data_IF_607548279163
#
_entry.id   IF_607548279163
#
_cell.length_a   1.000
_cell.length_b   1.000
_cell.length_c   1.000
_cell.angle_alpha   90.00
_cell.angle_beta   90.00
_cell.angle_gamma   90.00
#
_symmetry.space_group_name_H-M   'P 1'
#
loop_
_entity.id
_entity.type
_entity.pdbx_description
1 polymer ?
#
# COMPACT_ATOMS: atom_id res chain seq x y z
N UNK A 1 -1.44 24.37 13.54
CA UNK A 1 -0.98 24.40 11.53
C UNK A 1 0.36 23.28 11.91
N UNK A 2 0.61 21.76 11.53
CA UNK A 2 1.46 20.44 10.99
C UNK A 2 2.67 21.66 11.24
N UNK A 3 3.64 21.20 11.43
CA UNK A 3 4.88 21.96 10.70
C UNK A 3 5.13 21.51 9.46
N UNK A 4 5.09 22.49 8.67
CA UNK A 4 5.95 22.33 7.09
C UNK A 4 6.94 22.66 6.66
N UNK A 5 7.58 22.55 5.63
CA UNK A 5 9.09 23.18 4.75
C UNK A 5 8.35 24.71 4.68
N UNK A 6 9.08 25.53 5.64
CA UNK A 6 8.85 27.11 4.93
C UNK A 6 9.48 27.77 4.42
N UNK A 7 10.75 27.32 3.88
CA UNK A 7 11.72 27.32 2.86
C UNK A 7 11.10 27.16 1.84
N UNK A 8 11.00 25.44 1.51
CA UNK A 8 9.93 25.71 0.48
C UNK A 8 8.46 26.02 -0.11
N UNK A 9 7.86 26.37 1.06
CA UNK A 9 6.95 27.21 1.02
C UNK A 9 7.15 28.35 0.36
N UNK A 10 7.99 29.37 0.91
CA UNK A 10 8.16 30.76 0.25
C UNK A 10 8.91 30.87 -0.99
N UNK A 11 9.68 29.63 -1.58
CA UNK A 11 10.43 29.63 -2.70
C UNK A 11 9.21 29.61 -3.65
N UNK A 12 8.15 28.30 -3.17
CA UNK A 12 7.14 28.28 -4.55
C UNK A 12 6.50 29.48 -4.42
N UNK A 13 6.11 30.17 -3.56
CA UNK A 13 5.39 31.47 -3.37
C UNK A 13 6.24 32.75 -4.69
N UNK A 14 7.65 32.68 -4.21
CA UNK A 14 8.33 33.64 -5.34
C UNK A 14 7.86 33.43 -6.68
N UNK A 15 8.33 31.89 -7.02
CA UNK A 15 8.17 31.42 -7.97
C UNK A 15 6.46 31.38 -8.99
N UNK A 16 5.61 31.13 -8.12
CA UNK A 16 4.55 31.98 -8.22
C UNK A 16 4.06 33.23 -9.06
N UNK A 17 4.34 34.51 -7.60
CA UNK A 17 4.25 35.77 -7.79
C UNK A 17 5.20 35.77 -9.02
N UNK A 18 6.70 35.44 -9.60
CA UNK A 18 7.12 35.64 -10.63
C UNK A 18 6.77 35.44 -12.09
N UNK A 19 6.16 34.08 -11.85
CA UNK A 19 5.27 33.71 -13.21
C UNK A 19 3.85 33.84 -13.54
N UNK A 20 3.43 34.84 -12.58
CA UNK A 20 1.91 35.42 -12.83
C UNK A 20 2.39 36.83 -14.16
N UNK A 21 3.85 37.36 -12.87
CA UNK A 21 3.92 39.04 -13.38
C UNK A 21 4.44 38.85 -14.87
N UNK A 22 5.08 37.50 -15.69
CA UNK A 22 5.43 37.37 -16.84
C UNK A 22 4.30 37.15 -18.06
N UNK A 23 2.50 37.08 -17.48
CA UNK A 23 1.66 37.10 -18.14
C UNK A 23 0.72 38.35 -17.71
N UNK A 24 1.42 39.39 -17.35
CA UNK A 24 0.71 40.58 -16.83
C UNK A 24 0.25 40.87 -18.24
N UNK A 25 -0.79 41.53 -18.24
CA UNK A 25 -1.29 41.99 -20.08
C UNK A 25 -1.99 41.08 -20.88
N UNK A 26 -1.63 39.91 -20.78
CA UNK A 26 -2.69 38.69 -21.43
C UNK A 26 -4.25 38.35 -20.90
N UNK A 27 -4.67 38.38 -21.95
CA UNK A 27 -6.24 37.92 -22.11
C UNK A 27 -6.50 36.60 -22.25
N UNK A 28 -7.57 35.99 -21.45
CA UNK A 28 -7.83 34.41 -21.27
C UNK A 28 -8.10 33.67 -22.83
N UNK A 29 -7.96 34.57 -23.95
CA UNK A 29 -8.10 33.71 -25.02
C UNK A 29 -7.02 33.80 -25.57
N UNK A 30 -6.02 34.52 -25.21
CA UNK A 30 -4.27 34.57 -25.75
C UNK A 30 -3.46 33.39 -25.23
N UNK A 31 -4.21 33.08 -23.75
CA UNK A 31 -3.86 32.00 -23.04
C UNK A 31 -3.13 30.72 -23.22
N UNK A 32 -2.13 30.28 -23.07
CA UNK A 32 -1.94 29.00 -23.35
C UNK A 32 -2.31 28.12 -22.21
N UNK A 33 -2.43 26.78 -22.29
CA UNK A 33 -2.99 25.80 -20.96
C UNK A 33 -2.29 26.33 -19.83
N UNK A 34 -0.54 26.40 -19.87
CA UNK A 34 0.11 26.36 -19.04
C UNK A 34 0.05 27.76 -18.31
N UNK A 35 -0.45 28.97 -19.20
CA UNK A 35 -0.23 30.10 -18.44
C UNK A 35 -1.53 30.49 -17.89
N UNK A 36 -2.67 29.60 -18.46
CA UNK A 36 -3.87 29.50 -17.30
C UNK A 36 -3.67 28.59 -16.38
N UNK A 37 -3.06 27.95 -15.92
CA UNK A 37 -3.00 26.95 -14.73
C UNK A 37 -1.96 28.64 -13.71
N UNK A 38 -0.77 28.69 -14.78
CA UNK A 38 -0.16 29.77 -13.54
C UNK A 38 -1.20 30.28 -13.00
N UNK A 39 -2.02 31.31 -13.61
CA UNK A 39 -2.73 32.59 -13.70
C UNK A 39 -3.47 32.30 -12.37
N UNK A 40 -3.92 30.68 -11.88
CA UNK A 40 -4.75 30.22 -10.96
C UNK A 40 -4.30 29.55 -10.06
N UNK A 41 -2.89 29.59 -10.09
CA UNK A 41 -2.45 29.28 -8.45
C UNK A 41 -2.55 29.69 -7.44
N UNK A 42 -2.38 30.87 -7.35
CA UNK A 42 -3.14 31.96 -6.24
C UNK A 42 -4.49 31.63 -5.79
N UNK A 43 -5.46 30.75 -6.41
CA UNK A 43 -6.94 30.27 -6.07
C UNK A 43 -6.49 28.74 -5.78
N UNK A 44 -5.83 28.13 -5.97
CA UNK A 44 -5.22 26.80 -5.53
C UNK A 44 -4.91 26.95 -3.55
N UNK A 45 -4.34 27.58 -3.56
CA UNK A 45 -3.47 28.04 -2.04
C UNK A 45 -4.77 28.65 -1.45
N UNK A 46 -5.37 29.55 -1.84
CA UNK A 46 -6.41 30.22 -0.92
C UNK A 46 -8.04 29.19 -0.48
N UNK A 47 -7.83 28.11 -1.50
CA UNK A 47 -8.82 27.10 -1.00
C UNK A 47 -8.11 26.45 -0.39
N UNK A 48 -6.89 25.89 -0.25
CA UNK A 48 -6.63 24.66 0.21
C UNK A 48 -6.11 25.21 2.02
N UNK A 49 -5.85 26.51 1.90
CA UNK A 49 -5.94 27.30 3.30
C UNK A 49 -6.98 27.37 3.99
N UNK A 50 -8.68 26.88 3.28
CA UNK A 50 -9.70 26.76 4.13
C UNK A 50 -10.13 25.03 4.86
N UNK A 51 -8.93 24.43 4.06
CA UNK A 51 -9.16 23.01 4.80
C UNK A 51 -8.68 23.22 6.05
N UNK A 52 -8.99 22.27 7.02
CA UNK A 52 -8.44 22.03 8.53
C UNK A 52 -7.11 21.40 8.33
N UNK A 53 -5.72 21.46 9.04
CA UNK A 53 -4.92 20.83 9.04
C UNK A 53 -4.25 20.47 10.46
N UNK A 54 -5.87 19.86 11.30
CA UNK A 54 -5.33 19.44 11.97
C UNK A 54 -5.46 17.72 11.80
N UNK A 55 -4.68 16.64 12.80
CA UNK A 55 -4.87 15.40 12.42
C UNK A 55 -6.53 15.02 12.54
N UNK A 56 -7.00 15.33 12.96
CA UNK A 56 -8.65 14.53 13.11
C UNK A 56 -9.05 14.89 11.83
N UNK A 57 -9.02 15.87 11.04
CA UNK A 57 -9.51 16.57 9.44
C UNK A 57 -8.26 16.15 8.20
N UNK A 58 -7.13 15.85 8.16
CA UNK A 58 -5.93 16.05 7.03
C UNK A 58 -5.20 14.90 7.68
N UNK A 59 -5.45 14.14 9.13
CA UNK A 59 -4.58 12.77 8.16
C UNK A 59 -3.02 13.29 9.19
N UNK A 60 -1.91 12.49 8.31
CA UNK A 60 -0.73 13.45 7.98
C UNK A 60 -0.72 14.37 7.06
N UNK A 61 -1.33 14.60 6.41
CA UNK A 61 -1.23 15.77 5.13
C UNK A 61 -1.03 17.06 6.00
N UNK A 62 0.15 17.77 5.36
CA UNK A 62 0.51 19.02 5.54
C UNK A 62 0.00 20.45 4.31
N UNK A 63 -0.13 21.83 4.80
CA UNK A 63 -0.96 22.41 3.83
C UNK A 63 0.08 22.64 2.49
N UNK A 64 1.32 21.80 2.10
CA UNK A 64 2.23 21.80 1.22
C UNK A 64 1.07 20.47 0.32
N UNK A 65 0.99 20.11 1.05
CA UNK A 65 0.57 18.40 0.07
C UNK A 65 -0.35 18.94 0.14
N UNK A 66 -1.89 19.71 0.83
CA UNK A 66 -3.23 20.35 -0.17
C UNK A 66 -2.98 20.97 -1.08
N UNK A 67 -2.15 21.94 -1.24
CA UNK A 67 -1.87 22.75 -2.36
C UNK A 67 -1.64 21.57 -3.46
N UNK A 68 -0.41 20.59 -3.05
CA UNK A 68 -0.26 19.88 -4.39
C UNK A 68 -1.59 18.81 -5.01
N UNK A 69 -2.37 18.75 -3.94
CA UNK A 69 -3.64 18.18 -4.50
C UNK A 69 -4.25 18.88 -4.92
N UNK A 70 -4.56 20.15 -4.92
CA UNK A 70 -5.33 20.86 -5.36
C UNK A 70 -4.39 21.65 -6.49
N UNK A 71 -3.16 21.83 -6.65
CA UNK A 71 -2.56 21.80 -8.10
C UNK A 71 -2.94 20.89 -9.00
N UNK A 72 -3.05 19.32 -9.05
CA UNK A 72 -3.09 18.54 -9.39
C UNK A 72 -4.86 18.74 -10.11
N UNK A 73 -5.70 18.83 -9.26
CA UNK A 73 -7.37 19.42 -9.21
C UNK A 73 -7.03 20.45 -10.38
N UNK A 74 -6.16 21.77 -10.55
CA UNK A 74 -6.41 22.35 -11.00
C UNK A 74 -6.12 22.11 -12.76
N UNK A 75 -4.87 21.32 -12.43
CA UNK A 75 -4.32 21.18 -13.99
C UNK A 75 -4.99 19.86 -14.55
N UNK A 76 -5.90 19.26 -14.02
CA UNK A 76 -6.82 18.37 -14.70
C UNK A 76 -7.89 19.10 -14.67
N UNK A 77 -8.40 20.02 -14.25
CA UNK A 77 -9.79 21.14 -14.54
C UNK A 77 -9.95 22.19 -15.65
N UNK A 78 -8.47 22.62 -16.04
CA UNK A 78 -7.98 23.39 -17.23
C UNK A 78 -8.06 22.62 -18.45
N UNK A 79 -7.86 21.45 -18.38
CA UNK A 79 -8.15 20.55 -19.46
C UNK A 79 -9.06 20.61 -19.93
N UNK A 80 -10.62 20.78 -19.13
CA UNK A 80 -11.80 20.56 -19.23
C UNK A 80 -12.80 21.83 -19.03
N UNK A 81 -11.78 23.03 -19.42
CA UNK A 81 -12.75 24.26 -19.66
C UNK A 81 -13.27 24.00 -21.09
N UNK A 82 -14.89 24.69 -21.11
CA UNK A 82 -15.70 24.89 -22.15
C UNK A 82 -15.43 26.50 -22.03
N UNK A 83 -14.36 26.94 -23.24
CA UNK A 83 -14.67 28.29 -23.06
C UNK A 83 -15.78 29.09 -23.46
N UNK A 84 -16.83 28.22 -24.54
CA UNK A 84 -17.86 29.22 -24.94
C UNK A 84 -19.26 29.53 -23.71
N UNK A 85 -19.04 28.91 -22.75
CA UNK A 85 -19.77 27.94 -21.77
C UNK A 85 -19.59 29.24 -20.85
N UNK A 86 -18.05 29.61 -20.65
CA UNK A 86 -17.50 30.64 -19.70
C UNK A 86 -17.55 31.86 -19.97
N UNK A 87 -17.55 32.56 -21.42
CA UNK A 87 -17.34 33.63 -22.37
C UNK A 87 -18.96 33.89 -22.45
N UNK A 88 -20.25 33.30 -22.57
CA UNK A 88 -21.09 33.45 -22.66
C UNK A 88 -22.27 33.59 -21.39
N UNK A 89 -21.20 32.95 -20.17
CA UNK A 89 -22.50 33.54 -19.15
C UNK A 89 -21.89 35.03 -18.49
N UNK A 90 -23.02 35.17 -17.69
CA UNK A 90 -23.12 37.05 -17.09
C UNK A 90 -21.85 37.32 -16.79
N UNK A 91 -21.29 36.39 -16.31
CA UNK A 91 -19.65 36.88 -15.27
C UNK A 91 -18.87 35.81 -15.66
N UNK A 92 -18.16 35.87 -16.72
CA UNK A 92 -17.21 34.56 -16.64
C UNK A 92 -16.22 34.40 -15.84
N UNK A 93 -15.86 35.68 -14.95
CA UNK A 93 -14.98 35.33 -13.94
C UNK A 93 -15.26 34.58 -12.85
N UNK A 94 -16.31 34.48 -12.31
CA UNK A 94 -16.81 34.26 -11.26
C UNK A 94 -17.34 32.70 -11.69
N UNK A 95 -17.56 32.24 -13.30
CA UNK A 95 -17.97 31.11 -13.79
C UNK A 95 -16.86 30.40 -13.97
N UNK A 96 -15.44 31.46 -14.16
CA UNK A 96 -14.34 29.98 -14.30
C UNK A 96 -14.33 30.14 -12.99
N UNK A 97 -14.02 30.74 -11.80
CA UNK A 97 -13.25 30.12 -10.51
C UNK A 97 -14.48 29.53 -9.83
N UNK A 98 -16.07 29.49 -10.24
CA UNK A 98 -16.44 28.32 -9.57
C UNK A 98 -16.49 27.21 -10.26
N UNK A 99 -15.69 27.29 -11.22
CA UNK A 99 -16.08 25.44 -11.98
C UNK A 99 -14.53 25.02 -11.26
N UNK A 100 -13.23 25.68 -11.32
CA UNK A 100 -11.79 25.56 -11.33
C UNK A 100 -12.05 25.19 -9.29
N UNK A 101 -12.73 25.96 -8.45
CA UNK A 101 -12.80 25.86 -7.34
C UNK A 101 -13.47 24.21 -6.77
N UNK A 102 -15.06 23.98 -7.46
CA UNK A 102 -14.98 23.05 -7.40
C UNK A 102 -14.64 21.80 -7.48
N UNK A 103 -13.32 21.52 -8.84
CA UNK A 103 -12.59 20.33 -9.37
C UNK A 103 -11.19 20.50 -7.62
N UNK A 104 -10.70 21.76 -7.53
CA UNK A 104 -9.65 21.85 -6.99
C UNK A 104 -10.41 21.20 -5.49
N UNK A 105 -11.64 21.91 -4.61
CA UNK A 105 -11.86 20.95 -3.54
C UNK A 105 -11.97 19.58 -3.70
N UNK A 106 -12.30 19.47 -4.43
CA UNK A 106 -12.33 17.65 -4.72
C UNK A 106 -10.91 17.08 -4.85
N UNK A 107 -10.23 17.61 -5.64
CA UNK A 107 -9.20 16.81 -5.65
C UNK A 107 -8.57 16.80 -4.39
N UNK A 108 -8.43 17.97 -3.36
CA UNK A 108 -8.11 18.05 -2.14
C UNK A 108 -9.11 17.29 -1.08
N UNK A 109 -10.01 16.90 -1.71
CA UNK A 109 -10.82 15.97 -0.49
C UNK A 109 -10.42 14.87 -0.57
N UNK A 110 -10.47 14.19 -1.85
CA UNK A 110 -10.33 13.27 -2.59
C UNK A 110 -8.69 12.61 -1.57
N UNK A 111 -7.54 13.70 -2.23
CA UNK A 111 -6.04 13.12 -1.10
C UNK A 111 -5.89 13.23 0.42
N UNK A 112 -7.04 13.91 0.69
CA UNK A 112 -7.24 14.16 2.12
C UNK A 112 -7.75 12.35 2.51
N UNK A 113 -9.29 11.93 2.03
CA UNK A 113 -9.36 10.43 2.22
C UNK A 113 -8.61 9.02 1.71
N UNK A 114 -7.82 9.51 0.90
CA UNK A 114 -6.86 8.66 0.23
C UNK A 114 -5.68 8.43 1.55
N UNK A 115 -5.31 9.63 2.08
CA UNK A 115 -4.26 9.49 3.11
C UNK A 115 -4.32 9.98 4.31
N UNK A 116 -5.34 9.79 4.75
CA UNK A 116 -5.60 10.70 6.18
C UNK A 116 -5.46 9.30 7.17
N UNK A 117 -5.48 8.21 6.88
CA UNK A 117 -5.61 6.92 7.60
C UNK A 117 -3.78 6.19 7.40
N UNK A 118 -3.11 5.73 8.24
CA UNK A 118 -1.91 4.99 7.94
C UNK A 118 -2.50 3.46 7.28
N UNK A 119 -3.85 2.86 7.71
CA UNK A 119 -4.39 1.86 6.43
C UNK A 119 -5.07 2.81 5.43
N UNK A 120 -5.09 2.43 4.13
CA UNK A 120 -5.89 3.07 2.85
C UNK A 120 -6.91 2.21 3.29
N UNK A 121 -8.08 2.95 3.49
CA UNK A 121 -9.10 3.26 3.61
C UNK A 121 -9.92 2.95 2.43
N UNK A 122 -11.16 2.38 1.73
CA UNK A 122 -11.14 2.38 0.09
C UNK A 122 -12.20 3.33 0.23
N UNK A 123 -12.28 4.20 -0.78
CA UNK A 123 -13.46 5.32 -0.75
C UNK A 123 -14.93 4.81 -0.88
N UNK A 124 -15.48 3.38 -1.27
CA UNK A 124 -16.55 3.14 -1.03
C UNK A 124 -16.64 2.50 0.40
N UNK A 125 -15.48 1.81 1.12
CA UNK A 125 -15.87 2.02 2.43
C UNK A 125 -15.78 3.48 3.79
N UNK A 126 -15.06 4.45 2.97
CA UNK A 126 -15.42 5.61 3.22
C UNK A 126 -16.76 6.40 3.55
N UNK A 127 -17.90 5.95 2.63
CA UNK A 127 -18.84 6.37 2.09
C UNK A 127 -20.29 5.68 3.09
N UNK A 128 -19.65 4.40 3.09
CA UNK A 128 -20.26 3.65 3.77
C UNK A 128 -20.73 3.97 5.62
N UNK A 129 -19.15 4.23 6.26
CA UNK A 129 -18.78 4.59 7.17
C UNK A 129 -19.84 6.43 7.59
N UNK A 130 -19.07 7.38 6.38
CA UNK A 130 -20.02 8.36 6.89
C UNK A 130 -21.57 8.08 6.66
N UNK A 131 -22.15 7.14 5.93
CA UNK A 131 -23.62 7.35 6.00
C UNK A 131 -24.51 6.51 6.96
N UNK A 132 -23.32 5.80 7.48
CA UNK A 132 -23.79 5.12 8.89
C UNK A 132 -22.86 5.11 9.89
N UNK A 133 -23.13 6.44 10.65
CA UNK A 133 -22.39 7.04 11.73
C UNK A 133 -23.18 5.78 13.33
N UNK A 134 -23.91 5.26 13.26
CA UNK A 134 -24.54 4.55 14.56
C UNK A 134 -23.81 3.15 14.68
N UNK A 135 -22.55 2.90 13.30
CA UNK A 135 -21.90 1.44 13.61
C UNK A 135 -20.39 1.54 14.07
N UNK A 136 -20.81 1.34 15.59
CA UNK A 136 -19.76 1.61 16.26
C UNK A 136 -18.57 0.73 16.07
N UNK A 137 -18.56 -0.43 15.83
CA UNK A 137 -17.09 -1.05 15.00
C UNK A 137 -17.01 -0.19 13.88
N UNK A 138 -17.17 -0.20 13.16
CA UNK A 138 -16.82 0.67 12.08
C UNK A 138 -16.12 2.29 12.37
N UNK A 139 -16.73 2.68 13.09
CA UNK A 139 -16.49 3.60 13.86
C UNK A 139 -15.05 3.49 14.99
N UNK A 140 -14.84 2.74 15.64
CA UNK A 140 -13.97 2.29 16.58
C UNK A 140 -12.83 2.11 15.76
N UNK A 141 -12.91 0.85 14.34
CA UNK A 141 -11.88 0.47 13.10
C UNK A 141 -11.33 1.54 13.06
N UNK A 142 -11.70 3.00 12.18
CA UNK A 142 -11.50 4.16 12.14
C UNK A 142 -10.58 4.91 13.58
N UNK A 143 -10.78 4.63 14.13
CA UNK A 143 -10.06 5.53 15.13
C UNK A 143 -8.79 5.53 15.97
N UNK A 144 -9.24 3.53 15.87
CA UNK A 144 -7.87 2.65 16.26
C UNK A 144 -6.76 2.88 15.29
N UNK A 145 -7.02 2.95 13.88
CA UNK A 145 -6.31 3.05 12.94
C UNK A 145 -5.30 4.63 12.81
N UNK A 146 -6.68 5.61 13.36
CA UNK A 146 -5.80 6.89 12.97
C UNK A 146 -5.51 7.51 14.24
N UNK A 147 -5.13 7.14 15.57
CA UNK A 147 -4.86 7.64 16.67
C UNK A 147 -4.18 6.51 17.50
N UNK A 148 -3.98 5.29 17.49
CA UNK A 148 -3.31 4.36 17.81
C UNK A 148 -1.77 4.65 17.52
N UNK A 149 -1.34 5.09 18.53
CA UNK A 149 0.55 5.54 17.72
C UNK A 149 1.48 5.02 19.54
N UNK A 150 2.38 3.82 18.36
CA UNK A 150 3.35 2.96 19.58
C UNK A 150 4.02 4.55 20.82
N UNK A 151 4.16 5.39 20.21
CA UNK A 151 4.90 6.30 20.75
C UNK A 151 3.85 7.50 21.27
N UNK A 152 2.98 7.25 21.87
CA UNK A 152 2.09 7.55 22.24
C UNK A 152 2.76 8.19 23.37
N UNK A 153 3.18 9.14 24.70
CA UNK A 153 3.44 9.14 26.02
C UNK A 153 2.16 8.92 26.42
N UNK A 154 2.68 7.75 27.14
CA UNK A 154 1.92 7.67 28.72
C UNK A 154 3.12 7.83 29.86
N UNK A 155 2.17 8.67 30.55
CA UNK A 155 2.21 8.83 32.20
C UNK A 155 3.13 8.02 33.31
N UNK A 156 2.65 6.34 32.96
CA UNK A 156 3.04 5.76 33.70
C UNK A 156 4.38 5.12 32.56
N UNK A 157 5.25 4.80 33.91
CA UNK A 157 6.65 3.97 33.58
C UNK A 157 6.61 2.96 32.43
N UNK A 158 5.29 2.12 32.35
CA UNK A 158 5.26 1.45 31.16
C UNK A 158 4.51 1.61 30.31
N UNK A 159 4.66 1.32 28.85
CA UNK A 159 3.73 1.66 27.57
C UNK A 159 3.08 0.07 27.50
N UNK A 160 1.70 -0.17 27.30
CA UNK A 160 0.54 -0.68 26.86
C UNK A 160 1.07 -1.59 25.40
N UNK A 161 2.01 -0.60 24.46
CA UNK A 161 3.05 -1.11 23.36
C UNK A 161 3.77 -2.13 23.76
N UNK A 162 4.49 -1.82 24.81
CA UNK A 162 5.71 -2.59 25.09
C UNK A 162 5.45 -4.22 25.96
N UNK A 163 4.03 -4.17 26.22
CA UNK A 163 3.64 -5.11 26.67
C UNK A 163 2.76 -6.58 25.48
N UNK A 164 2.98 -6.06 24.42
CA UNK A 164 2.47 -7.05 23.77
C UNK A 164 3.12 -8.61 23.61
N UNK A 165 2.73 -9.42 23.54
CA UNK A 165 2.46 -10.73 23.87
C UNK A 165 2.83 -10.92 22.50
N UNK A 166 4.24 -11.80 22.25
CA UNK A 166 4.42 -12.99 21.04
C UNK A 166 3.54 -13.73 20.93
N UNK A 167 2.54 -14.17 20.55
CA UNK A 167 1.69 -15.12 20.16
C UNK A 167 1.52 -15.93 19.18
N UNK A 168 2.59 -15.76 18.74
CA UNK A 168 3.61 -16.87 17.92
C UNK A 168 4.10 -18.46 18.14
N UNK A 169 2.98 -19.44 17.90
CA UNK A 169 4.14 -20.82 18.15
C UNK A 169 4.79 -20.95 17.44
N UNK A 170 6.14 -21.17 18.02
CA UNK A 170 7.27 -21.77 17.31
C UNK A 170 6.73 -23.13 16.99
N UNK A 171 6.75 -23.00 15.91
CA UNK A 171 6.94 -24.29 14.71
C UNK A 171 8.04 -25.21 15.44
N UNK A 172 7.44 -26.57 15.72
CA UNK A 172 8.43 -27.53 15.89
C UNK A 172 9.06 -28.44 14.52
N UNK A 173 9.57 -27.60 14.03
CA UNK A 173 10.12 -28.12 12.82
C UNK A 173 11.20 -29.29 13.21
N UNK A 174 11.75 -29.48 14.34
CA UNK A 174 12.75 -31.00 14.26
C UNK A 174 11.80 -31.81 14.78
N UNK A 175 10.49 -31.93 15.46
CA UNK A 175 9.84 -32.87 15.63
C UNK A 175 9.03 -33.55 14.53
N UNK A 176 8.47 -32.86 13.97
CA UNK A 176 7.84 -32.81 12.28
C UNK A 176 8.67 -33.55 10.87
N UNK A 177 10.00 -32.58 10.67
CA UNK A 177 11.09 -33.23 10.70
C UNK A 177 11.27 -34.52 11.05
N UNK A 178 11.88 -35.30 12.02
CA UNK A 178 12.12 -35.97 12.12
C UNK A 178 10.81 -37.30 12.44
N UNK A 179 10.27 -37.10 12.66
CA UNK A 179 8.85 -38.07 12.18
C UNK A 179 8.85 -38.41 10.59
N UNK A 180 8.67 -37.61 9.47
CA UNK A 180 8.85 -37.20 8.62
C UNK A 180 10.12 -38.31 7.95
N UNK A 181 11.21 -38.15 8.61
CA UNK A 181 12.18 -38.99 8.42
C UNK A 181 12.18 -40.48 8.03
N UNK A 182 11.85 -40.74 9.30
CA UNK A 182 11.46 -41.76 10.34
C UNK A 182 10.11 -42.76 9.24
N UNK A 183 9.03 -42.09 8.74
CA UNK A 183 7.77 -42.31 8.44
C UNK A 183 8.63 -43.09 6.18
N UNK A 184 9.61 -41.67 5.91
CA UNK A 184 9.98 -42.33 5.22
C UNK A 184 10.73 -43.29 5.06
N UNK A 185 12.03 -43.62 5.93
CA UNK A 185 13.13 -44.91 5.96
C UNK A 185 12.10 -46.35 6.33
N UNK A 186 11.16 -45.71 6.91
CA UNK A 186 9.84 -47.31 6.97
C UNK A 186 9.81 -47.63 5.01
N UNK A 187 9.10 -46.43 4.62
CA UNK A 187 7.98 -47.32 3.54
C UNK A 187 9.38 -46.78 2.37
N UNK A 188 10.11 -45.76 1.98
CA UNK A 188 10.91 -46.11 1.03
C UNK A 188 11.81 -46.47 0.78
N UNK A 189 12.24 -46.81 -0.49
CA UNK A 189 13.83 -47.11 -0.35
C UNK A 189 14.62 -45.98 -0.75
N UNK A 190 16.08 -46.79 -0.51
CA UNK A 190 16.95 -45.70 -0.60
C UNK A 190 17.09 -44.31 -1.32
N UNK A 191 17.40 -44.92 -2.32
CA UNK A 191 16.91 -43.93 -3.65
C UNK A 191 16.04 -42.92 -3.38
N UNK A 192 14.79 -42.71 -2.80
CA UNK A 192 13.24 -42.70 -3.12
C UNK A 192 13.51 -41.98 -1.69
N UNK A 193 14.15 -42.49 -0.84
CA UNK A 193 14.13 -41.41 0.34
C UNK A 193 15.41 -40.39 0.36
N UNK A 194 16.55 -40.54 -0.19
CA UNK A 194 17.81 -39.52 -0.56
C UNK A 194 17.28 -38.54 -1.38
N UNK A 195 16.40 -38.57 -2.49
CA UNK A 195 15.64 -37.84 -3.13
C UNK A 195 14.31 -36.83 -2.44
N UNK A 196 13.72 -37.19 -1.97
CA UNK A 196 12.65 -36.77 -1.38
C UNK A 196 12.93 -35.90 -0.24
N UNK A 197 14.14 -36.23 1.22
CA UNK A 197 14.55 -35.76 1.67
C UNK A 197 15.76 -34.39 1.80
N UNK A 198 16.22 -34.91 0.36
CA UNK A 198 17.23 -33.57 -0.10
C UNK A 198 16.57 -32.31 -0.79
N UNK A 199 15.03 -32.75 -1.62
CA UNK A 199 14.38 -31.85 -2.27
C UNK A 199 13.50 -30.95 -1.63
N UNK A 200 13.04 -31.67 -0.15
CA UNK A 200 12.45 -30.84 0.99
C UNK A 200 13.47 -29.91 1.82
N UNK A 201 15.01 -30.30 1.97
CA UNK A 201 16.04 -29.82 2.66
C UNK A 201 15.13 -30.52 4.19
N UNK A 202 14.90 -31.58 4.23
CA UNK A 202 13.91 -32.00 5.70
C UNK A 202 14.85 -32.19 7.06
N UNK A 203 16.26 -32.41 6.56
CA UNK A 203 17.64 -32.42 7.53
C UNK A 203 18.73 -31.79 6.92
N UNK A 204 18.16 -30.47 6.17
CA UNK A 204 19.85 -30.20 5.59
C UNK A 204 18.97 -28.79 5.52
N UNK A 205 20.02 -27.78 5.85
CA UNK A 205 19.90 -26.42 5.62
C UNK A 205 19.66 -25.53 4.66
N UNK A 206 19.48 -25.99 3.40
CA UNK A 206 18.40 -25.79 2.59
C UNK A 206 18.27 -26.84 1.42
N UNK A 207 17.06 -26.87 0.43
CA UNK A 207 16.86 -27.63 -0.69
C UNK A 207 17.70 -27.47 -1.29
N UNK A 208 17.69 -29.05 -2.12
CA UNK A 208 19.11 -29.36 -3.20
C UNK A 208 18.24 -28.95 -4.35
N UNK A 209 19.08 -28.66 -5.65
CA UNK A 209 18.55 -28.61 -7.05
C UNK A 209 18.38 -29.72 -7.49
N UNK A 210 17.60 -30.53 -8.18
CA UNK A 210 17.92 -31.86 -9.07
C UNK A 210 18.48 -32.17 -9.47
N UNK A 211 19.69 -31.19 -10.04
CA UNK A 211 20.90 -31.41 -10.84
C UNK A 211 22.09 -32.11 -9.69
N UNK A 212 21.89 -31.43 -8.81
CA UNK A 212 22.81 -31.80 -7.15
C UNK A 212 22.62 -32.90 -6.88
N UNK A 213 21.08 -33.20 -6.53
CA UNK A 213 20.75 -34.41 -6.19
C UNK A 213 21.23 -35.46 -6.71
N UNK A 214 20.83 -35.70 -8.37
CA UNK A 214 21.35 -36.26 -9.44
C UNK A 214 23.02 -36.83 -9.48
N UNK A 215 23.68 -35.52 -9.24
CA UNK A 215 25.23 -35.94 -9.17
C UNK A 215 25.34 -36.17 -8.20
N UNK A 216 24.67 -36.73 -6.60
CA UNK A 216 24.97 -37.23 -5.47
C UNK A 216 24.66 -38.57 -5.52
N UNK A 217 23.51 -38.88 -6.00
CA UNK A 217 23.34 -40.10 -6.36
C UNK A 217 23.52 -40.85 -7.58
N UNK A 218 25.10 -40.53 -8.00
CA UNK A 218 25.42 -40.72 -9.59
C UNK A 218 24.53 -41.32 -10.51
N UNK A 219 23.45 -40.16 -11.27
CA UNK A 219 22.39 -40.73 -11.95
C UNK A 219 23.09 -39.65 -12.87
N UNK A 220 23.92 -40.38 -13.75
CA UNK A 220 24.61 -39.36 -15.18
C UNK A 220 24.03 -39.50 -16.49
N UNK A 221 22.39 -39.30 -16.43
CA UNK A 221 21.57 -39.24 -17.52
C UNK A 221 21.32 -37.77 -17.53
N UNK A 222 21.50 -37.91 -19.51
CA UNK A 222 20.89 -36.28 -20.17
C UNK A 222 19.55 -35.87 -19.78
N UNK A 223 18.41 -36.83 -19.12
CA UNK A 223 17.41 -36.95 -18.57
C UNK A 223 17.20 -36.70 -17.23
N UNK A 224 18.39 -36.74 -16.58
CA UNK A 224 18.29 -36.88 -14.73
C UNK A 224 17.55 -36.11 -14.21
N UNK A 225 17.42 -34.63 -14.29
CA UNK A 225 15.96 -33.86 -13.70
C UNK A 225 14.81 -34.44 -13.61
N UNK A 226 14.41 -34.84 -14.86
CA UNK A 226 13.25 -35.24 -15.15
C UNK A 226 13.06 -36.90 -14.57
N UNK A 227 14.11 -37.68 -14.21
CA UNK A 227 14.51 -38.40 -13.22
C UNK A 227 14.13 -38.36 -12.34
N UNK A 228 14.44 -37.35 -11.40
CA UNK A 228 14.79 -37.11 -10.03
C UNK A 228 12.99 -36.66 -9.81
N UNK A 229 12.48 -35.89 -10.96
CA UNK A 229 11.05 -36.03 -10.33
C UNK A 229 10.06 -36.86 -10.69
N UNK A 230 10.53 -37.97 -11.62
CA UNK A 230 9.52 -39.24 -11.42
C UNK A 230 10.03 -39.89 -9.97
N UNK A 231 11.57 -40.09 -9.27
CA UNK A 231 11.29 -40.37 -8.35
C UNK A 231 10.60 -39.78 -7.16
N UNK A 232 10.53 -38.70 -7.44
CA UNK A 232 10.06 -37.92 -5.96
C UNK A 232 8.36 -37.73 -6.02
N UNK A 233 8.15 -38.22 -7.35
CA UNK A 233 6.54 -38.33 -7.76
C UNK A 233 6.21 -39.86 -7.05
N UNK A 234 6.68 -41.11 -7.28
CA UNK A 234 6.68 -42.19 -7.15
C UNK A 234 7.68 -42.48 -5.76
N UNK A 235 8.05 -41.82 -5.36
CA UNK A 235 8.35 -41.86 -3.28
C UNK A 235 7.02 -41.41 -2.75
N UNK A 236 6.49 -40.07 -3.23
CA UNK A 236 5.24 -39.51 -2.19
C UNK A 236 3.92 -40.85 -2.90
N UNK A 237 3.45 -41.00 -3.69
CA UNK A 237 2.54 -41.52 -4.04
C UNK A 237 2.79 -43.46 -3.59
N UNK A 238 3.82 -44.11 -3.32
CA UNK A 238 4.24 -44.90 -2.18
C UNK A 238 4.24 -44.13 -0.62
N UNK A 239 4.19 -43.26 0.06
CA UNK A 239 4.46 -42.87 1.21
C UNK A 239 2.34 -42.53 0.93
N UNK A 240 1.84 -42.03 -0.02
CA UNK A 240 0.02 -42.43 0.59
C UNK A 240 0.03 -43.52 0.19
N UNK A 241 -0.05 -44.51 -0.45
CA UNK A 241 -0.12 -46.21 -0.27
C UNK A 241 0.16 -46.39 0.96
N UNK A 242 1.14 -46.16 1.69
CA UNK A 242 1.38 -47.08 3.01
C UNK A 242 1.19 -46.57 4.38
N UNK A 243 0.91 -45.15 4.03
CA UNK A 243 0.87 -44.40 5.45
C UNK A 243 -0.36 -44.49 5.99
N UNK A 244 -0.65 -44.25 7.04
CA UNK A 244 -2.55 -44.79 7.70
C UNK A 244 -2.52 -42.69 7.95
N UNK A 245 -3.66 -42.20 7.23
CA UNK A 245 -3.95 -41.41 7.64
C UNK A 245 -4.32 -40.73 8.82
N UNK A 246 -4.65 -41.57 9.87
CA UNK A 246 -4.54 -41.20 11.45
C UNK A 246 -3.68 -40.44 11.89
N UNK A 247 -2.52 -41.04 11.30
CA UNK A 247 -0.92 -40.57 11.99
C UNK A 247 -0.31 -39.59 11.36
N UNK A 248 -0.95 -38.66 10.16
CA UNK A 248 -0.24 -37.64 9.49
C UNK A 248 -1.81 -36.55 10.32
N UNK A 249 -2.95 -36.76 10.25
CA UNK A 249 -3.97 -36.19 11.10
C UNK A 249 -3.50 -34.90 12.54
N UNK A 250 -2.79 -35.80 12.93
CA UNK A 250 -1.86 -34.72 14.13
C UNK A 250 -1.06 -33.68 13.82
N UNK A 251 -0.50 -33.52 12.74
CA UNK A 251 0.40 -32.80 12.81
C UNK A 251 -0.15 -31.41 11.11
N UNK A 252 -2.03 -31.87 11.22
CA UNK A 252 -2.28 -30.41 9.92
C UNK A 252 -3.38 -29.68 10.93
#
# INVERSE_FOLDING_TARGET
MKKYNIQNYILYKNDVEKSIRKQEGLTWGEMTRDQVIIQFLPLVENLARKFSTSDQASGVMSINDLIQEGNYGLTAAVDKIDWNKILDSEDPEKTIKSFLSKRIKGAIRRGIDMNRADVRIPEHKLNEIRRNPDDENMVAMFFNSVFSSIDAHYDNEESPFTQVADNSEPYNIELINSYLLNLMRKYLTKQQYDVLRLSYGLDQDHKWLATDIAKHLNINVATANVRISQIKKDAIDALIANTDPSQVLDFL
#
